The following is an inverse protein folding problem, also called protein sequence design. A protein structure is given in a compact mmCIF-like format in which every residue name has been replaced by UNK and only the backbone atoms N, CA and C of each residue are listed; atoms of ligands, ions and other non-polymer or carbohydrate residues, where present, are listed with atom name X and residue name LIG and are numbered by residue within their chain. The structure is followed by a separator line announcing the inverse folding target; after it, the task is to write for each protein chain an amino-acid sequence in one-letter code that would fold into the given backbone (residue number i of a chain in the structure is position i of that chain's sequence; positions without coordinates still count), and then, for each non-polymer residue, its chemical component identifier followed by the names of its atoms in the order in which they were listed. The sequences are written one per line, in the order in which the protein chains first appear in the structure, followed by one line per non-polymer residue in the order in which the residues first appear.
data_IF_457569046097
#
_entry.id   IF_457569046097
#
_cell.length_a   1.000
_cell.length_b   1.000
_cell.length_c   1.000
_cell.angle_alpha   90.00
_cell.angle_beta   90.00
_cell.angle_gamma   90.00
#
_symmetry.space_group_name_H-M   'P 1'
#
loop_
_entity.id
_entity.type
_entity.pdbx_description
1 polymer ?
#
# COMPACT_ATOMS: atom_id res chain seq x y z
N UNK A 1 10.53 -35.35 13.75
CA UNK A 1 11.90 -35.62 13.99
C UNK A 1 12.63 -34.50 13.06
N UNK A 2 13.25 -33.59 12.89
CA UNK A 2 13.28 -31.78 13.03
C UNK A 2 13.26 -31.92 11.46
N UNK A 3 12.38 -30.86 11.08
CA UNK A 3 12.26 -29.68 10.47
C UNK A 3 13.15 -28.75 10.16
N UNK A 4 14.80 -29.01 9.38
CA UNK A 4 15.75 -28.40 9.47
C UNK A 4 15.36 -26.87 9.76
N UNK A 5 15.28 -26.13 10.81
CA UNK A 5 15.36 -24.50 11.20
C UNK A 5 16.81 -24.24 10.59
N UNK A 6 17.23 -23.21 9.95
CA UNK A 6 18.45 -22.64 10.19
C UNK A 6 18.53 -21.29 11.10
N UNK A 7 19.27 -21.58 12.06
CA UNK A 7 19.52 -20.26 12.77
C UNK A 7 20.91 -19.77 12.58
N UNK A 8 21.21 -18.48 12.30
CA UNK A 8 22.59 -17.88 12.14
C UNK A 8 22.77 -16.43 12.81
N UNK A 9 23.65 -16.13 13.78
CA UNK A 9 23.95 -14.85 14.34
C UNK A 9 23.75 -14.21 13.17
N UNK A 10 22.92 -13.05 13.02
CA UNK A 10 22.92 -11.88 12.31
C UNK A 10 23.56 -11.11 13.02
N UNK A 11 24.72 -10.73 11.71
CA UNK A 11 25.91 -9.94 11.51
C UNK A 11 25.76 -8.73 11.43
N UNK A 12 26.01 -7.71 11.79
CA UNK A 12 26.00 -6.54 11.29
C UNK A 12 26.12 -6.25 9.89
N UNK A 13 25.38 -5.60 8.59
CA UNK A 13 25.99 -5.22 7.34
C UNK A 13 27.31 -5.03 7.27
N UNK A 14 28.17 -5.18 6.67
CA UNK A 14 29.28 -4.39 6.28
C UNK A 14 28.59 -2.85 5.52
N UNK A 15 29.09 -1.56 6.31
CA UNK A 15 28.56 -0.37 5.69
C UNK A 15 28.88 0.13 4.16
N UNK A 16 27.61 -0.41 3.54
CA UNK A 16 28.27 0.05 2.24
C UNK A 16 27.29 1.63 2.23
N UNK A 17 28.26 2.92 1.93
CA UNK A 17 27.68 4.11 1.35
C UNK A 17 26.32 4.36 0.40
N UNK A 18 26.27 3.48 -0.29
CA UNK A 18 24.91 3.57 -1.01
C UNK A 18 23.72 3.43 -0.33
N UNK A 19 23.66 2.15 0.79
CA UNK A 19 22.57 1.64 1.15
C UNK A 19 21.96 2.45 2.08
N UNK A 20 23.44 3.47 3.05
CA UNK A 20 22.70 4.25 4.07
C UNK A 20 21.90 5.55 3.34
N UNK A 21 22.80 6.19 1.96
CA UNK A 21 21.98 7.56 1.59
C UNK A 21 20.73 6.94 0.63
N UNK A 22 20.47 5.42 0.60
CA UNK A 22 19.08 5.04 0.38
C UNK A 22 18.07 5.19 1.03
N UNK A 23 18.58 4.78 2.20
CA UNK A 23 17.87 5.31 3.32
C UNK A 23 17.15 6.54 4.17
N UNK A 24 18.28 7.19 3.71
CA UNK A 24 17.83 8.59 4.38
C UNK A 24 17.13 9.72 2.96
N UNK A 25 17.16 8.92 1.94
CA UNK A 25 16.35 9.61 0.98
C UNK A 25 14.76 9.00 1.08
N UNK A 26 14.71 7.70 1.24
CA UNK A 26 13.59 6.93 1.85
C UNK A 26 12.55 7.92 3.34
N UNK A 27 13.51 7.97 3.86
CA UNK A 27 12.64 8.96 5.33
C UNK A 27 13.06 9.93 4.71
N UNK A 28 13.61 10.57 4.23
CA UNK A 28 13.54 12.22 3.84
C UNK A 28 11.79 12.59 2.77
N UNK A 29 11.61 11.38 1.92
CA UNK A 29 10.48 11.53 0.98
C UNK A 29 9.23 10.95 1.91
N UNK A 30 10.06 9.74 2.62
CA UNK A 30 8.33 8.87 2.92
C UNK A 30 7.90 9.34 4.65
N UNK A 31 8.41 10.25 4.88
CA UNK A 31 8.24 11.05 6.23
C UNK A 31 7.06 12.19 5.99
N UNK A 32 7.56 13.08 5.20
CA UNK A 32 6.62 14.42 4.86
C UNK A 32 5.32 13.37 4.14
N UNK A 33 5.59 12.19 3.15
CA UNK A 33 4.10 11.95 2.30
C UNK A 33 3.60 10.96 3.98
N UNK A 34 3.79 10.18 4.39
CA UNK A 34 3.42 9.78 5.99
C UNK A 34 2.49 10.81 6.22
N UNK A 35 3.36 12.23 6.93
CA UNK A 35 2.57 13.50 7.48
C UNK A 35 1.04 13.96 6.02
N UNK A 36 1.68 14.14 5.15
CA UNK A 36 0.82 14.41 4.36
C UNK A 36 -0.44 13.35 3.90
N UNK A 37 -0.27 12.17 4.15
CA UNK A 37 -1.34 10.76 4.59
C UNK A 37 -2.59 11.32 5.46
N UNK A 38 -1.35 10.97 6.81
CA UNK A 38 -2.37 11.49 7.84
C UNK A 38 -3.13 12.61 8.03
N UNK A 39 -2.71 13.88 7.26
CA UNK A 39 -3.22 15.06 7.13
C UNK A 39 -4.26 14.80 6.42
N UNK A 40 -4.34 14.29 4.69
CA UNK A 40 -5.36 13.52 4.12
C UNK A 40 -6.22 13.21 4.70
N UNK A 41 -6.11 12.35 5.66
CA UNK A 41 -7.10 10.85 6.05
C UNK A 41 -8.37 11.80 7.12
N UNK A 42 -7.60 12.81 8.39
CA UNK A 42 -8.40 13.67 8.83
C UNK A 42 -9.04 14.44 8.63
N UNK A 43 -8.46 15.03 7.11
CA UNK A 43 -8.93 16.47 6.72
C UNK A 43 -10.72 15.87 5.38
N UNK A 44 -10.50 14.40 5.01
CA UNK A 44 -11.57 13.30 4.53
C UNK A 44 -12.46 12.93 5.23
N UNK A 45 -11.96 12.74 6.49
CA UNK A 45 -12.90 12.44 8.03
C UNK A 45 -13.62 13.50 8.63
N UNK A 46 -13.31 14.67 8.67
CA UNK A 46 -13.57 15.67 9.69
C UNK A 46 -15.04 16.41 8.80
N UNK A 47 -14.42 16.17 7.19
CA UNK A 47 -15.55 17.54 6.44
C UNK A 47 -16.46 16.48 5.84
N UNK A 48 -17.97 17.72 5.81
CA UNK A 48 -19.03 16.57 5.41
C UNK A 48 -19.32 17.02 4.01
N UNK A 49 -18.38 17.39 3.18
CA UNK A 49 -18.18 17.63 1.89
C UNK A 49 -17.73 16.22 1.18
N UNK A 50 -16.95 15.75 2.21
CA UNK A 50 -16.11 14.18 1.66
C UNK A 50 -17.15 12.89 1.97
N UNK A 51 -18.50 12.97 2.40
CA UNK A 51 -19.51 12.01 2.52
C UNK A 51 -19.87 10.66 2.06
N UNK A 52 -19.30 10.92 0.31
CA UNK A 52 -19.26 9.99 -1.04
C UNK A 52 -18.47 8.58 -0.48
N UNK A 53 -19.68 7.72 -0.70
CA UNK A 53 -18.24 6.30 -1.00
C UNK A 53 -17.27 6.42 -1.20
N UNK A 54 -16.49 7.09 -2.37
CA UNK A 54 -15.22 6.83 -2.37
C UNK A 54 -14.62 7.37 -1.91
N UNK A 55 -14.79 8.46 -0.90
CA UNK A 55 -13.92 8.98 -0.13
C UNK A 55 -13.92 8.21 1.00
N UNK A 56 -14.71 7.62 1.40
CA UNK A 56 -14.69 6.25 2.54
C UNK A 56 -13.54 5.30 2.39
N UNK A 57 -13.58 4.84 1.11
CA UNK A 57 -12.73 3.75 0.02
C UNK A 57 -10.90 4.16 0.36
N UNK A 58 -11.12 5.61 -0.40
CA UNK A 58 -9.50 6.24 -0.14
C UNK A 58 -9.08 6.37 1.00
N UNK A 59 -10.13 6.86 2.06
CA UNK A 59 -9.72 6.55 3.34
C UNK A 59 -8.93 5.47 4.58
N UNK A 60 -10.35 4.29 3.85
CA UNK A 60 -8.96 3.05 4.53
C UNK A 60 -8.19 2.40 3.80
N UNK A 61 -7.75 3.08 2.31
CA UNK A 61 -6.55 2.84 1.46
C UNK A 61 -5.40 3.69 1.92
N UNK A 62 -5.81 4.63 2.01
CA UNK A 62 -4.73 5.91 3.12
C UNK A 62 -4.29 5.26 4.60
N UNK A 63 -5.45 4.52 5.51
CA UNK A 63 -4.86 4.01 6.59
C UNK A 63 -4.01 3.11 6.14
N UNK A 64 -4.64 2.19 5.41
CA UNK A 64 -3.74 0.62 4.92
C UNK A 64 -2.14 1.12 4.98
N UNK A 65 -2.25 2.05 3.87
CA UNK A 65 -0.92 2.51 3.17
C UNK A 65 -0.06 3.21 4.51
N UNK A 66 -0.50 4.09 5.55
CA UNK A 66 0.13 4.31 6.82
C UNK A 66 0.60 3.20 7.74
N UNK A 67 -0.23 2.31 8.05
CA UNK A 67 0.66 1.07 9.01
C UNK A 67 1.26 0.38 8.24
N UNK A 68 1.05 -0.18 6.41
CA UNK A 68 2.20 -0.84 5.77
C UNK A 68 3.50 -0.20 5.77
N UNK A 69 3.64 1.02 5.85
CA UNK A 69 4.84 1.90 5.71
C UNK A 69 5.29 1.98 6.95
N UNK A 70 4.42 2.11 8.03
CA UNK A 70 5.33 1.72 9.39
C UNK A 70 5.93 0.59 9.65
N UNK A 71 4.71 -0.42 9.38
CA UNK A 71 5.31 -2.07 9.64
C UNK A 71 6.69 -2.28 9.04
N UNK A 72 7.09 -1.77 7.75
CA UNK A 72 7.74 -2.47 6.78
C UNK A 72 9.30 -1.55 7.30
N UNK A 73 9.16 -0.46 8.05
CA UNK A 73 10.59 0.16 8.59
C UNK A 73 11.06 -1.25 9.93
N UNK A 74 9.73 -1.83 10.77
CA UNK A 74 10.32 -2.61 11.63
C UNK A 74 10.86 -3.76 11.02
N UNK A 75 10.26 -4.69 10.67
CA UNK A 75 11.22 -5.59 9.68
C UNK A 75 12.30 -5.51 8.73
N UNK A 76 11.32 -5.32 7.54
CA UNK A 76 11.91 -5.23 6.13
C UNK A 76 12.73 -4.60 5.88
N UNK A 77 12.92 -3.00 6.49
CA UNK A 77 13.96 -1.72 6.11
C UNK A 77 14.59 -1.91 7.32
N UNK A 78 14.89 -2.33 8.34
CA UNK A 78 15.33 -2.63 9.39
C UNK A 78 16.50 -4.13 8.89
N UNK A 79 16.31 -4.96 8.23
CA UNK A 79 16.86 -5.53 8.05
C UNK A 79 18.06 -5.58 6.83
N UNK A 80 17.89 -4.53 5.58
CA UNK A 80 18.35 -4.06 4.40
C UNK A 80 19.52 -3.11 5.55
N UNK A 81 19.30 -1.83 5.98
CA UNK A 81 20.13 -0.87 6.33
C UNK A 81 20.94 -1.28 7.72
N UNK A 82 22.21 -0.31 7.52
CA UNK A 82 23.29 -0.92 8.42
C UNK A 82 22.80 -0.81 9.85
N UNK A 83 22.31 1.06 10.27
CA UNK A 83 21.59 1.35 11.21
C UNK A 83 20.31 0.23 11.67
N UNK A 84 19.86 -0.42 11.02
CA UNK A 84 18.74 -0.98 11.43
C UNK A 84 18.93 -2.62 12.14
N UNK A 85 20.39 -2.75 12.37
CA UNK A 85 20.67 -4.04 13.50
C UNK A 85 20.42 -3.51 14.63
N UNK A 86 21.24 -2.00 14.98
CA UNK A 86 21.54 -1.27 16.38
C UNK A 86 19.69 -0.87 16.31
N UNK A 87 18.74 -0.46 15.76
CA UNK A 87 17.65 -0.36 15.74
C UNK A 87 16.84 -1.26 16.44
N UNK A 88 16.59 -2.71 15.38
CA UNK A 88 16.22 -3.96 15.72
C UNK A 88 16.65 -4.04 17.28
N UNK A 89 17.88 -4.21 17.67
CA UNK A 89 18.47 -4.95 18.67
C UNK A 89 17.65 -3.90 20.14
N UNK A 90 17.60 -2.66 20.23
CA UNK A 90 17.15 -1.69 20.97
C UNK A 90 15.53 -2.20 20.74
N UNK A 91 14.97 -2.01 19.69
CA UNK A 91 13.23 -2.50 19.64
C UNK A 91 12.93 -4.01 20.38
N UNK A 92 14.09 -4.43 20.31
CA UNK A 92 13.55 -6.21 20.56
C UNK A 92 13.96 -6.22 22.37
N UNK A 93 14.71 -5.49 23.03
CA UNK A 93 14.92 -5.36 24.49
C UNK A 93 13.75 -4.58 24.84
N UNK A 94 12.67 -3.93 24.36
CA UNK A 94 11.56 -3.36 25.16
C UNK A 94 10.31 -4.45 24.36
N UNK A 95 10.47 -5.04 23.03
CA UNK A 95 9.00 -5.48 22.50
C UNK A 95 10.11 -7.06 21.94
N UNK A 96 9.98 -7.88 22.68
CA UNK A 96 10.72 -9.58 21.76
C UNK A 96 9.82 -9.68 20.78
N UNK A 97 8.62 -9.42 20.34
CA UNK A 97 7.54 -10.34 19.67
C UNK A 97 7.76 -9.34 18.27
N UNK A 98 7.66 -7.57 18.48
CA UNK A 98 7.32 -6.59 17.53
C UNK A 98 7.54 -7.31 16.19
N UNK A 99 8.95 -7.62 16.12
CA UNK A 99 10.00 -7.77 14.76
C UNK A 99 9.37 -9.29 14.36
N UNK A 100 9.07 -10.10 14.88
CA UNK A 100 8.28 -11.49 14.28
C UNK A 100 6.95 -11.19 13.75
N UNK A 101 5.83 -10.15 14.26
CA UNK A 101 4.60 -10.10 14.36
C UNK A 101 4.76 -9.30 12.90
N UNK A 102 5.30 -8.11 12.64
CA UNK A 102 6.23 -7.14 11.45
C UNK A 102 5.84 -7.40 10.62
N UNK A 103 6.79 -8.73 10.32
CA UNK A 103 7.53 -9.88 9.29
C UNK A 103 6.35 -10.31 8.97
N UNK A 104 5.70 -10.94 9.69
CA UNK A 104 4.04 -11.74 9.26
C UNK A 104 3.44 -10.98 8.69
N UNK A 105 2.80 -9.29 9.35
CA UNK A 105 2.25 -8.52 8.30
C UNK A 105 2.34 -8.03 7.31
N UNK A 106 3.82 -7.75 6.80
CA UNK A 106 4.13 -7.69 5.57
C UNK A 106 3.25 -8.35 4.25
N UNK A 107 2.99 -9.51 4.85
CA UNK A 107 1.75 -10.50 3.93
C UNK A 107 0.80 -9.98 4.05
N UNK A 108 0.00 -9.62 5.20
CA UNK A 108 -1.17 -9.20 5.57
C UNK A 108 -1.23 -7.52 4.85
N UNK A 109 -0.57 -6.52 4.72
CA UNK A 109 -0.81 -6.01 4.40
C UNK A 109 -0.18 -5.85 2.74
N UNK A 110 0.42 -6.74 2.15
CA UNK A 110 0.33 -6.78 0.46
C UNK A 110 -0.81 -7.08 -0.22
N UNK A 111 -1.91 -8.25 0.40
CA UNK A 111 -3.05 -8.32 0.22
C UNK A 111 -3.90 -7.46 0.42
N UNK A 112 -3.82 -6.90 1.48
CA UNK A 112 -5.20 -5.34 2.02
C UNK A 112 -4.45 -4.52 0.98
N UNK A 113 -3.83 -3.70 0.84
CA UNK A 113 -3.20 -3.10 -0.09
C UNK A 113 -3.79 -3.40 -1.71
N UNK A 114 -3.72 -4.55 -1.85
CA UNK A 114 -4.06 -4.77 -3.48
C UNK A 114 -5.63 -4.91 -3.39
N UNK A 115 -6.41 -5.34 -2.28
CA UNK A 115 -7.87 -5.30 -2.17
C UNK A 115 -8.60 -4.06 -1.96
N UNK A 116 -8.01 -3.52 -1.42
CA UNK A 116 -8.12 -1.54 -1.11
C UNK A 116 -8.33 -1.06 -2.87
N UNK A 117 -7.02 -1.14 -3.19
CA UNK A 117 -6.59 -0.57 -4.68
C UNK A 117 -7.50 -1.28 -5.95
N UNK A 118 -7.64 -2.50 -6.15
CA UNK A 118 -8.87 -3.27 -7.23
C UNK A 118 -10.20 -2.64 -6.45
N UNK A 119 -10.66 -2.64 -4.60
CA UNK A 119 -11.97 -1.96 -4.73
C UNK A 119 -12.32 -0.13 -5.05
N UNK A 120 -10.96 0.28 -5.44
CA UNK A 120 -11.87 1.49 -6.09
C UNK A 120 -11.36 1.75 -7.56
N UNK A 121 -10.77 0.66 -7.69
CA UNK A 121 -11.85 0.70 -9.31
C UNK A 121 -12.50 -0.06 -9.87
N UNK A 122 -12.89 -1.42 -9.14
CA UNK A 122 -15.02 -2.02 -8.87
C UNK A 122 -15.78 -0.37 -8.44
N UNK A 123 -15.59 0.39 -7.65
CA UNK A 123 -16.15 1.39 -7.20
C UNK A 123 -16.41 2.18 -8.47
N UNK A 124 -15.01 2.82 -9.10
CA UNK A 124 -15.30 3.53 -10.39
C UNK A 124 -16.08 2.41 -11.64
N UNK A 125 -16.05 1.58 -11.78
CA UNK A 125 -16.29 0.91 -13.06
C UNK A 125 -18.45 0.87 -12.43
N UNK A 126 -18.89 0.37 -10.76
CA UNK A 126 -19.38 0.56 -11.00
C UNK A 126 -20.78 1.86 -10.79
N UNK A 127 -20.13 3.26 -10.59
CA UNK A 127 -20.53 4.23 -10.74
C UNK A 127 -20.68 4.33 -12.16
N UNK A 128 -19.95 4.03 -13.13
CA UNK A 128 -20.24 4.34 -14.29
C UNK A 128 -21.34 3.04 -14.68
N UNK A 129 -21.60 1.89 -14.60
CA UNK A 129 -22.66 1.41 -14.99
C UNK A 129 -23.71 1.57 -14.39
N UNK A 130 -24.10 1.75 -13.21
CA UNK A 130 -25.09 1.72 -12.06
C UNK A 130 -25.20 2.72 -11.27
N UNK A 131 -25.20 3.99 -12.16
CA UNK A 131 -25.26 5.63 -11.77
C UNK A 131 -26.24 5.76 -10.28
N UNK A 132 -27.51 5.47 -10.74
CA UNK A 132 -28.86 5.21 -9.30
C UNK A 132 -28.51 4.48 -8.50
N UNK A 133 -27.66 3.63 -8.14
CA UNK A 133 -27.94 2.44 -7.16
C UNK A 133 -26.42 2.03 -6.83
N UNK A 134 -25.12 2.58 -7.00
CA UNK A 134 -23.94 2.55 -6.81
C UNK A 134 -23.23 2.73 -5.52
N UNK A 135 -24.18 4.20 -5.26
CA UNK A 135 -23.66 5.28 -3.99
C UNK A 135 -24.49 3.73 -2.74
N UNK A 136 -25.76 3.07 -2.64
CA UNK A 136 -26.53 2.98 -2.19
C UNK A 136 -25.71 1.43 -1.34
N UNK A 137 -25.70 0.84 -2.35
CA UNK A 137 -24.58 -0.33 -2.26
C UNK A 137 -22.80 -0.17 -1.44
N UNK A 138 -22.22 0.89 -2.50
CA UNK A 138 -20.91 1.22 -0.93
C UNK A 138 -20.87 1.09 -0.07
N UNK A 139 -22.49 2.39 0.67
CA UNK A 139 -22.37 2.80 1.57
C UNK A 139 -22.86 1.50 2.56
N UNK A 140 -24.03 0.99 1.85
CA UNK A 140 -24.31 -0.29 3.02
C UNK A 140 -23.33 -1.50 3.30
N UNK A 141 -22.26 -1.84 2.06
CA UNK A 141 -21.64 -3.03 2.02
C UNK A 141 -20.20 -2.65 2.59
N UNK A 142 -19.94 -1.42 2.72
CA UNK A 142 -18.74 -0.69 3.12
C UNK A 142 -17.87 -1.30 4.01
N UNK A 143 -18.59 -2.11 5.21
CA UNK A 143 -18.07 -2.74 6.25
C UNK A 143 -17.92 -4.06 6.18
N UNK A 144 -18.98 -4.63 5.80
CA UNK A 144 -18.65 -6.16 5.24
C UNK A 144 -17.70 -6.43 3.58
N UNK A 145 -17.23 -5.47 3.20
CA UNK A 145 -16.30 -5.40 2.04
C UNK A 145 -15.09 -5.47 2.73
N UNK A 146 -15.26 -4.43 4.28
CA UNK A 146 -13.44 -4.08 4.41
C UNK A 146 -13.18 -5.45 5.36
N UNK A 147 -14.44 -5.94 6.12
CA UNK A 147 -14.27 -7.13 6.93
C UNK A 147 -13.63 -8.19 5.93
N UNK A 148 -13.97 -8.75 4.84
CA UNK A 148 -13.89 -9.51 3.81
C UNK A 148 -12.45 -9.51 3.79
N UNK A 149 -11.93 -8.07 2.76
CA UNK A 149 -10.25 -7.69 2.70
C UNK A 149 -9.59 -8.25 4.34
N UNK A 150 -10.37 -7.71 4.99
CA UNK A 150 -9.30 -7.83 6.41
C UNK A 150 -9.38 -9.98 7.17
N UNK A 151 -9.91 -10.67 6.74
CA UNK A 151 -10.03 -11.99 6.80
C UNK A 151 -9.45 -12.59 5.85
N UNK A 152 -9.54 -12.17 4.28
CA UNK A 152 -9.05 -12.71 3.10
C UNK A 152 -7.09 -12.53 3.11
N UNK A 153 -6.99 -11.42 3.45
CA UNK A 153 -5.51 -11.28 3.84
C UNK A 153 -4.90 -12.03 4.73
N UNK A 154 -5.97 -12.66 5.67
CA UNK A 154 -5.03 -13.74 6.99
C UNK A 154 -4.93 -15.54 6.21
N UNK A 155 -5.79 -15.26 5.28
CA UNK A 155 -5.96 -16.67 4.75
C UNK A 155 -4.20 -17.32 4.55
N UNK A 156 -3.20 -16.37 3.16
CA UNK A 156 -2.90 -16.54 2.64
C UNK A 156 -1.90 -17.29 4.03
N UNK A 157 -1.81 -16.55 5.03
CA UNK A 157 -0.77 -16.50 6.18
C UNK A 157 -1.16 -17.80 7.12
N UNK A 158 -2.33 -18.28 6.75
CA UNK A 158 -2.74 -20.02 7.62
C UNK A 158 -2.60 -20.80 6.61
N UNK A 159 -2.76 -20.81 4.98
CA UNK A 159 -2.14 -21.45 4.21
C UNK A 159 -0.81 -21.86 3.62
N UNK A 160 -0.32 -20.84 3.82
CA UNK A 160 1.74 -21.40 3.85
C UNK A 160 1.97 -22.05 5.14
N UNK A 161 2.11 -23.11 4.81
CA UNK A 161 2.89 -24.05 5.73
C UNK A 161 4.12 -23.51 6.48
N UNK A 162 4.35 -23.07 7.54
CA UNK A 162 5.97 -22.42 8.13
C UNK A 162 5.85 -21.77 9.17
N UNK A 163 6.92 -21.67 9.87
CA UNK A 163 6.95 -20.47 10.76
C UNK A 163 7.69 -19.61 9.88
N UNK A 164 7.33 -18.08 9.64
CA UNK A 164 7.89 -16.96 9.18
C UNK A 164 9.35 -16.78 9.86
N UNK A 165 9.82 -16.00 8.77
CA UNK A 165 11.53 -16.02 9.83
C UNK A 165 11.21 -15.01 11.15
N UNK A 166 11.80 -15.33 11.82
CA UNK A 166 11.83 -15.05 13.53
C UNK A 166 13.18 -14.17 13.75
N UNK A 167 13.41 -13.18 14.48
CA UNK A 167 14.37 -12.71 15.01
C UNK A 167 14.36 -12.79 16.44
N UNK A 168 15.29 -13.02 17.22
CA UNK A 168 15.64 -13.00 18.50
C UNK A 168 16.53 -13.04 19.06
N UNK A 169 16.87 -11.77 20.11
CA UNK A 169 17.88 -11.19 20.86
C UNK A 169 17.75 -12.25 22.24
N UNK A 170 19.03 -12.75 21.64
CA UNK A 170 19.53 -13.60 22.77
C UNK A 170 20.98 -12.95 23.37
N UNK A 171 20.74 -13.31 24.70
CA UNK A 171 22.52 -12.55 25.26
C UNK A 171 23.12 -10.93 24.70
N UNK A 172 22.36 -10.20 24.25
CA UNK A 172 22.59 -9.32 23.22
C UNK A 172 23.01 -9.59 21.98
N UNK A 173 22.84 -10.49 21.27
CA UNK A 173 23.37 -11.02 20.20
C UNK A 173 21.76 -11.04 19.82
N UNK A 174 21.47 -10.77 18.19
CA UNK A 174 20.41 -11.28 17.32
C UNK A 174 20.71 -12.08 16.25
N UNK A 175 19.79 -13.42 16.36
CA UNK A 175 19.48 -14.61 16.16
C UNK A 175 18.68 -14.32 14.60
N UNK A 176 18.56 -15.29 13.74
CA UNK A 176 17.69 -14.65 12.88
C UNK A 176 17.64 -16.16 12.16
N UNK A 177 16.35 -17.07 12.70
CA UNK A 177 15.79 -18.37 12.60
C UNK A 177 14.75 -18.36 11.26
N UNK A 178 15.27 -19.19 10.18
CA UNK A 178 14.11 -19.67 9.32
C UNK A 178 14.22 -21.03 8.61
N UNK A 179 13.09 -21.26 8.04
CA UNK A 179 12.93 -22.28 7.59
C UNK A 179 12.85 -22.57 6.07
N UNK A 180 13.68 -23.25 5.63
CA UNK A 180 14.26 -23.07 4.26
C UNK A 180 12.77 -23.35 3.31
N UNK A 181 11.94 -24.65 3.51
CA UNK A 181 10.96 -24.81 2.41
C UNK A 181 9.82 -24.05 3.04
N UNK A 182 9.67 -23.73 4.14
CA UNK A 182 8.45 -22.92 4.48
C UNK A 182 8.78 -21.60 3.53
N UNK A 183 9.77 -21.02 3.94
CA UNK A 183 10.42 -19.74 3.19
C UNK A 183 9.83 -19.70 1.83
N UNK A 184 10.67 -20.85 1.31
CA UNK A 184 9.86 -21.21 -0.54
C UNK A 184 8.99 -21.18 -0.74
N UNK A 185 8.12 -21.86 -0.39
CA UNK A 185 6.79 -22.22 -0.57
C UNK A 185 5.68 -20.46 -0.22
N UNK A 186 6.48 -20.16 0.51
CA UNK A 186 5.92 -18.56 0.90
C UNK A 186 6.04 -17.93 -0.23
N UNK A 187 7.39 -17.63 -1.02
CA UNK A 187 8.02 -16.73 -2.09
C UNK A 187 7.11 -17.23 -3.45
N UNK A 188 6.71 -18.73 -3.25
CA UNK A 188 6.45 -19.19 -4.59
C UNK A 188 4.44 -18.11 -4.10
N UNK A 189 3.80 -18.30 -3.05
CA UNK A 189 2.88 -17.80 -3.43
C UNK A 189 2.75 -16.86 -3.54
N UNK A 190 4.05 -15.78 -2.68
CA UNK A 190 4.07 -14.28 -2.91
C UNK A 190 3.41 -13.68 -4.43
N UNK A 191 4.47 -14.71 -5.69
CA UNK A 191 4.57 -14.94 -6.63
C UNK A 191 3.24 -14.98 -7.44
N UNK A 192 2.54 -16.13 -7.29
CA UNK A 192 1.46 -16.74 -7.54
C UNK A 192 0.35 -15.45 -7.53
N UNK A 193 -0.04 -14.86 -6.07
CA UNK A 193 -0.80 -13.78 -5.81
C UNK A 193 -0.35 -12.75 -6.51
N UNK A 194 0.92 -12.58 -6.79
CA UNK A 194 1.50 -11.03 -7.82
C UNK A 194 0.51 -10.90 -8.89
N UNK A 195 1.04 -12.57 -9.84
CA UNK A 195 0.46 -12.89 -11.33
C UNK A 195 -0.83 -12.77 -11.86
N UNK A 196 -1.77 -12.92 -10.14
CA UNK A 196 -3.66 -12.80 -10.18
C UNK A 196 -4.09 -11.52 -9.99
N UNK A 197 -3.10 -10.68 -8.94
CA UNK A 197 -2.83 -8.92 -8.75
C UNK A 197 -2.82 -8.47 -10.36
N UNK A 198 -1.40 -8.57 -10.79
CA UNK A 198 -1.38 -8.12 -12.07
C UNK A 198 -2.08 -7.82 -12.88
N UNK A 199 -2.91 -9.47 -13.05
CA UNK A 199 -3.78 -9.58 -14.40
C UNK A 199 -5.25 -9.03 -13.67
N UNK A 200 -5.42 -8.82 -12.52
CA UNK A 200 -6.53 -7.97 -11.82
C UNK A 200 -6.61 -6.55 -12.62
N UNK A 201 -5.68 -6.02 -12.01
CA UNK A 201 -5.13 -4.20 -11.60
C UNK A 201 -5.24 -3.98 -12.94
N UNK A 202 -4.44 -4.56 -14.26
CA UNK A 202 -4.02 -3.94 -15.33
C UNK A 202 -5.20 -3.81 -16.25
N UNK A 203 -6.12 -5.37 -15.56
CA UNK A 203 -7.74 -5.56 -16.61
C UNK A 203 -8.88 -4.66 -15.90
N UNK A 204 -8.70 -3.99 -14.86
CA UNK A 204 -9.13 -2.87 -14.35
C UNK A 204 -8.75 -1.82 -15.33
N UNK A 205 -7.45 -1.22 -14.73
CA UNK A 205 -7.26 -0.07 -15.72
C UNK A 205 -6.91 0.24 -16.82
N UNK A 206 -7.11 -1.30 -17.69
CA UNK A 206 -7.83 -0.77 -19.11
C UNK A 206 -9.75 -1.05 -19.25
N UNK A 207 -9.88 -1.59 -18.55
CA UNK A 207 -11.87 -1.69 -18.45
C UNK A 207 -12.15 0.10 -18.08
N UNK A 208 -11.70 0.72 -16.86
CA UNK A 208 -12.39 1.69 -16.25
C UNK A 208 -12.50 3.32 -17.60
N UNK A 209 -11.23 3.04 -18.37
CA UNK A 209 -11.83 3.97 -19.68
C UNK A 209 -12.49 3.74 -20.78
N UNK A 210 -12.14 1.89 -20.74
CA UNK A 210 -12.63 1.54 -22.41
C UNK A 210 -14.55 1.72 -21.67
N UNK A 211 -15.11 1.91 -20.76
CA UNK A 211 -16.03 1.21 -20.10
C UNK A 211 -17.06 2.76 -20.36
N UNK A 212 -15.79 3.92 -19.66
CA UNK A 212 -16.10 5.04 -19.81
C UNK A 212 -16.16 6.12 -21.02
N UNK A 213 -15.13 5.37 -22.06
CA UNK A 213 -15.46 5.77 -23.35
C UNK A 213 -16.67 5.53 -23.99
N UNK A 214 -17.15 4.51 -23.98
CA UNK A 214 -18.26 3.82 -24.58
C UNK A 214 -19.59 4.32 -24.03
N UNK A 215 -19.70 4.36 -22.76
CA UNK A 215 -21.24 5.07 -22.36
C UNK A 215 -21.00 6.45 -21.84
N UNK A 216 -19.84 7.57 -22.24
CA UNK A 216 -20.07 8.59 -22.17
C UNK A 216 -20.17 9.36 -23.81
N UNK A 217 -19.61 8.50 -24.36
CA UNK A 217 -19.75 8.84 -26.12
C UNK A 217 -21.21 9.86 -26.37
N UNK A 218 -21.45 10.90 -25.82
CA UNK A 218 -22.99 11.91 -26.61
C UNK A 218 -23.65 12.69 -25.10
N UNK A 219 -22.68 12.00 -23.55
CA UNK A 219 -23.38 12.60 -22.55
C UNK A 219 -22.31 14.06 -21.71
N UNK A 220 -23.24 15.39 -22.11
CA UNK A 220 -22.76 16.58 -21.90
C UNK A 220 -22.55 17.08 -20.66
N UNK A 221 -23.21 16.36 -19.18
CA UNK A 221 -23.25 17.10 -18.31
C UNK A 221 -22.85 16.59 -16.74
N UNK A 222 -22.38 15.29 -17.02
CA UNK A 222 -21.22 14.81 -15.69
C UNK A 222 -20.17 14.31 -16.45
N UNK A 223 -19.52 14.49 -17.46
CA UNK A 223 -18.37 13.71 -17.81
C UNK A 223 -17.03 14.87 -17.18
N UNK A 224 -17.16 15.59 -16.51
CA UNK A 224 -15.67 16.68 -15.97
C UNK A 224 -15.78 15.68 -14.69
N UNK A 225 -16.42 15.76 -13.50
CA UNK A 225 -16.47 14.81 -12.22
C UNK A 225 -15.89 13.25 -12.45
N UNK A 226 -16.35 12.45 -12.97
CA UNK A 226 -16.05 11.11 -14.32
C UNK A 226 -14.90 11.21 -14.85
N UNK A 227 -14.59 11.67 -15.51
CA UNK A 227 -13.09 11.69 -16.24
C UNK A 227 -12.05 11.89 -15.36
N UNK A 228 -11.78 12.64 -14.49
CA UNK A 228 -11.44 13.33 -13.04
C UNK A 228 -10.65 11.62 -11.75
N UNK A 229 -12.23 11.29 -11.91
CA UNK A 229 -12.42 10.00 -11.22
C UNK A 229 -12.00 9.01 -11.69
N UNK A 230 -11.50 8.85 -13.18
CA UNK A 230 -11.35 7.73 -13.75
C UNK A 230 -9.60 7.89 -14.45
N UNK A 231 -9.44 9.02 -14.08
CA UNK A 231 -7.76 9.28 -14.33
C UNK A 231 -6.88 8.96 -12.97
N UNK A 232 -7.55 9.49 -11.71
CA UNK A 232 -7.05 8.98 -10.10
C UNK A 232 -7.11 6.89 -10.38
N UNK A 233 -8.13 6.89 -10.71
CA UNK A 233 -8.41 5.19 -10.94
C UNK A 233 -6.97 4.61 -12.28
N UNK A 234 -7.18 5.46 -13.00
CA UNK A 234 -6.06 4.74 -13.65
C UNK A 234 -4.26 4.71 -13.36
N UNK A 235 -4.21 6.13 -12.71
CA UNK A 235 -2.92 6.39 -12.42
C UNK A 235 -2.37 5.50 -11.08
N UNK A 236 -3.54 5.23 -10.12
CA UNK A 236 -3.15 4.44 -9.02
C UNK A 236 -2.90 2.78 -9.60
N UNK A 237 -3.94 2.48 -10.32
CA UNK A 237 -3.56 0.69 -10.87
C UNK A 237 -2.37 0.68 -11.91
N UNK A 238 -1.66 1.69 -12.72
CA UNK A 238 -0.82 1.71 -13.31
C UNK A 238 0.30 1.34 -12.14
N UNK A 239 0.04 2.42 -11.24
CA UNK A 239 1.56 2.70 -10.44
C UNK A 239 1.54 0.88 -9.52
N UNK A 240 0.36 0.38 -8.89
CA UNK A 240 0.21 -0.77 -8.21
C UNK A 240 0.69 -2.00 -9.51
N UNK A 241 0.16 -2.14 -10.94
CA UNK A 241 0.37 -2.64 -11.94
C UNK A 241 2.38 -2.92 -12.12
N UNK A 242 2.85 -1.66 -12.15
CA UNK A 242 4.13 -1.48 -11.87
C UNK A 242 5.01 -2.59 -10.92
N UNK A 243 4.79 -2.60 -9.75
CA UNK A 243 5.44 -3.41 -8.38
C UNK A 243 4.95 -5.08 -8.88
N UNK A 244 3.73 -5.26 -9.09
CA UNK A 244 3.31 -6.60 -9.34
C UNK A 244 4.35 -7.43 -10.94
N UNK A 245 4.08 -6.30 -11.41
CA UNK A 245 5.23 -6.90 -12.54
C UNK A 245 6.33 -7.10 -12.22
N UNK A 246 7.32 -5.89 -11.43
CA UNK A 246 8.96 -6.25 -10.61
C UNK A 246 8.47 -7.21 -10.00
N UNK A 247 7.71 -8.38 -8.79
CA UNK A 247 7.47 -9.46 -8.42
C UNK A 247 7.44 -10.25 -9.91
N UNK A 248 7.01 -10.54 -10.66
CA UNK A 248 6.79 -11.56 -11.92
C UNK A 248 8.44 -11.62 -12.71
N UNK A 249 8.96 -10.41 -12.34
CA UNK A 249 10.41 -10.06 -12.97
C UNK A 249 11.31 -10.66 -12.30
N UNK A 250 11.17 -10.61 -10.70
CA UNK A 250 12.07 -11.51 -9.86
C UNK A 250 11.56 -12.96 -9.96
N UNK A 251 10.60 -13.25 -10.11
CA UNK A 251 10.25 -14.70 -10.16
C UNK A 251 10.49 -15.21 -11.55
N UNK A 252 11.06 -14.47 -12.77
CA UNK A 252 11.62 -15.50 -14.22
C UNK A 252 12.65 -15.14 -13.63
N UNK A 253 13.17 -14.24 -12.94
CA UNK A 253 15.17 -14.12 -12.96
C UNK A 253 15.28 -15.10 -11.84
N UNK A 254 14.68 -16.00 -10.67
CA UNK A 254 14.73 -16.83 -10.12
C UNK A 254 14.45 -17.96 -10.74
N UNK A 255 13.67 -18.24 -11.74
CA UNK A 255 13.48 -19.48 -12.46
C UNK A 255 14.26 -19.94 -13.75
N UNK A 256 14.75 -19.05 -14.09
CA UNK A 256 15.07 -19.26 -15.65
C UNK A 256 16.70 -18.70 -15.37
N UNK A 257 17.31 -17.78 -14.50
CA UNK A 257 18.41 -17.26 -14.58
C UNK A 257 18.69 -15.89 -15.70
N UNK A 258 18.27 -15.36 -15.91
CA UNK A 258 18.10 -15.07 -17.40
C UNK A 258 19.12 -13.32 -17.40
N UNK A 259 18.71 -13.12 -16.22
CA UNK A 259 19.80 -11.41 -16.05
C UNK A 259 21.01 -11.79 -15.47
N UNK A 260 22.34 -10.88 -15.37
CA UNK A 260 23.46 -10.97 -14.81
C UNK A 260 23.36 -11.25 -13.24
N UNK A 261 23.97 -11.94 -12.60
CA UNK A 261 24.36 -11.97 -10.82
C UNK A 261 23.79 -10.73 -10.07
N UNK A 262 24.76 -9.43 -10.84
CA UNK A 262 24.19 -8.22 -10.05
C UNK A 262 22.59 -7.47 -10.23
N UNK A 263 22.12 -8.37 -10.84
CA UNK A 263 20.97 -8.08 -11.09
C UNK A 263 19.80 -7.97 -9.64
N UNK A 264 20.12 -9.26 -8.95
CA UNK A 264 19.72 -9.72 -7.41
C UNK A 264 19.46 -8.38 -6.25
N UNK A 265 20.82 -8.12 -6.18
CA UNK A 265 20.75 -7.07 -5.25
C UNK A 265 20.64 -6.12 -5.64
N UNK A 266 20.76 -5.33 -7.37
CA UNK A 266 19.80 -3.83 -7.03
C UNK A 266 18.64 -4.00 -7.18
N UNK A 267 17.82 -5.59 -7.83
CA UNK A 267 16.41 -5.17 -7.43
C UNK A 267 15.64 -5.15 -6.49
N UNK A 268 16.43 -5.85 -5.16
CA UNK A 268 15.99 -5.87 -3.86
C UNK A 268 15.65 -4.47 -3.35
N UNK A 269 17.15 -3.42 -3.60
CA UNK A 269 16.72 -2.41 -3.23
C UNK A 269 16.00 -1.02 -3.75
N UNK A 270 15.73 -1.64 -5.27
CA UNK A 270 14.92 -0.84 -5.82
C UNK A 270 13.15 -1.61 -5.37
N UNK A 271 13.37 -3.11 -4.92
CA UNK A 271 11.50 -2.85 -4.23
C UNK A 271 11.06 -2.62 -3.41
N UNK A 272 12.25 -1.76 -2.57
CA UNK A 272 11.56 -0.81 -1.66
C UNK A 272 11.80 0.26 -1.58
N UNK A 273 12.03 0.67 -2.87
CA UNK A 273 11.56 2.03 -3.30
C UNK A 273 10.65 2.25 -4.03
N UNK A 274 10.18 1.09 -5.11
CA UNK A 274 8.65 0.49 -5.58
C UNK A 274 7.68 0.39 -4.94
N UNK A 275 8.07 -0.12 -3.85
CA UNK A 275 7.14 0.01 -2.47
C UNK A 275 6.45 0.86 -1.96
N UNK A 276 7.73 1.96 -1.87
CA UNK A 276 7.44 3.61 -1.40
C UNK A 276 6.47 4.53 -2.30
N UNK A 277 6.99 4.25 -3.84
CA UNK A 277 6.09 4.60 -4.61
C UNK A 277 4.67 4.56 -4.43
N UNK A 278 4.27 2.97 -4.70
CA UNK A 278 3.07 2.58 -4.61
C UNK A 278 2.55 3.02 -3.02
N UNK A 279 2.78 3.02 -2.14
CA UNK A 279 2.30 2.66 -1.04
C UNK A 279 2.15 4.17 -0.82
N UNK A 280 3.15 5.55 -1.16
CA UNK A 280 2.54 6.62 -0.69
C UNK A 280 2.11 7.76 -2.30
N UNK A 281 1.83 6.73 -3.25
CA UNK A 281 1.67 8.30 -3.98
C UNK A 281 0.10 8.50 -3.95
N UNK A 282 -0.56 7.71 -3.35
CA UNK A 282 -2.19 7.82 -3.40
C UNK A 282 -2.49 9.52 -2.98
N UNK A 283 -1.66 10.05 -1.43
CA UNK A 283 -2.04 11.44 -1.56
C UNK A 283 -1.79 12.70 -2.25
N UNK A 284 -0.65 12.73 -3.29
CA UNK A 284 -0.13 13.00 -4.42
C UNK A 284 -1.09 12.91 -5.44
N UNK A 285 -1.49 11.57 -6.08
CA UNK A 285 -2.71 11.60 -6.98
C UNK A 285 -3.76 12.19 -7.03
N UNK A 286 -4.40 12.15 -5.69
CA UNK A 286 -5.09 13.36 -5.17
C UNK A 286 -5.44 14.68 -5.34
N UNK A 287 -4.35 14.89 -4.76
CA UNK A 287 -3.94 16.76 -4.84
C UNK A 287 -3.63 16.73 -6.61
N UNK A 288 -3.22 16.02 -7.10
CA UNK A 288 -3.16 16.35 -8.62
C UNK A 288 -4.67 16.69 -9.38
N UNK A 289 -4.92 15.06 -8.98
CA UNK A 289 -6.23 14.67 -9.99
C UNK A 289 -7.73 15.28 -9.42
N UNK A 290 -7.81 15.54 -8.06
CA UNK A 290 -8.81 15.92 -7.61
C UNK A 290 -9.16 17.40 -7.35
N UNK A 291 -10.42 17.93 -8.08
CA UNK A 291 -10.57 19.47 -8.01
C UNK A 291 -11.36 19.88 -6.78
N UNK A 292 -11.89 18.95 -6.17
CA UNK A 292 -12.54 19.09 -4.63
C UNK A 292 -11.45 19.74 -4.12
N UNK A 293 -10.58 18.48 -3.28
CA UNK A 293 -9.67 18.48 -2.86
C UNK A 293 -8.39 20.08 -3.16
N UNK A 294 -8.20 19.90 -4.76
CA UNK A 294 -7.79 21.00 -4.85
C UNK A 294 -8.39 23.05 -4.46
N UNK A 295 -9.67 22.53 -4.85
CA UNK A 295 -10.27 23.76 -4.57
C UNK A 295 -10.25 24.17 -2.57
N UNK A 296 -10.74 23.45 -2.27
CA UNK A 296 -11.00 23.51 -0.90
C UNK A 296 -9.47 23.39 -0.03
N UNK A 297 -8.55 23.09 -0.69
CA UNK A 297 -7.02 23.57 0.37
C UNK A 297 -6.49 24.74 -0.33
N UNK A 298 -6.99 25.21 -1.83
CA UNK A 298 -6.75 26.90 -2.10
C UNK A 298 -7.28 27.77 -1.54
N UNK A 299 -8.85 27.73 -1.56
CA UNK A 299 -9.53 28.46 -0.65
C UNK A 299 -9.93 27.87 0.80
N UNK A 300 -9.29 28.73 1.72
CA UNK A 300 -9.49 28.15 2.91
C UNK A 300 -10.74 28.50 3.36
N UNK A 301 -11.93 27.82 3.66
CA UNK A 301 -13.10 28.19 4.06
C UNK A 301 -13.35 29.52 4.49
N UNK A 302 -13.84 30.47 3.70
CA UNK A 302 -14.56 31.94 4.44
C UNK A 302 -15.42 31.46 5.45
N UNK A 303 -14.76 31.74 6.66
CA UNK A 303 -15.23 32.05 7.92
C UNK A 303 -16.87 33.03 7.91
N UNK A 304 -17.85 32.44 7.43
CA UNK A 304 -19.19 32.75 7.35
C UNK A 304 -18.99 34.18 8.50
N UNK A 305 -18.80 35.00 8.00
CA UNK A 305 -19.37 36.27 8.87
C UNK A 305 -20.37 36.44 8.92
N UNK A 306 -20.78 36.11 10.31
CA UNK A 306 -22.31 36.60 11.19
C UNK A 306 -22.28 38.05 11.12
N UNK A 307 -23.25 38.25 9.62
CA UNK A 307 -23.51 39.59 9.47
C UNK A 307 -24.60 40.20 10.73
N UNK A 308 -24.44 40.91 11.83
CA UNK A 308 -25.27 41.13 12.82
C UNK A 308 -26.96 41.54 11.76
N UNK A 309 -27.92 41.56 11.78
CA UNK A 309 -28.88 41.82 11.64
C UNK A 309 -29.31 43.26 12.10
N UNK A 310 -29.42 44.02 11.51
CA UNK A 310 -29.55 45.54 12.36
C UNK A 310 -31.15 45.62 12.32
N UNK A 311 -31.77 45.44 13.16
CA UNK A 311 -33.21 46.09 13.28
C UNK A 311 -33.33 46.97 13.36
N UNK A 312 -33.35 48.31 12.72
CA UNK A 312 -33.40 49.49 12.97
C UNK A 312 -35.13 49.77 13.29
N UNK A 313 -35.38 49.90 14.66
CA UNK A 313 -36.55 50.13 15.06
C UNK A 313 -36.79 52.21 14.22
#
# INVERSE_FOLDING_TARGET
MSADTITFQWKDSPEVPSKTRLAICQLVYGVPSVVLMTFMLIFLGCSKNYSSSFYRLVQVDLLTNIFCWLNTWISLRSSEFPFGTAYVKVLLAYIPWLWNLSALLLNFFFHMQFCSAASMSVHRISSILFFNDYEKFWTRFFIPIHLLFFFYSWIPQLMVFGTGPEMNLVNGSLYYTFHPIGTTSFQTGVYIFSCVYFVLLFGFSISVPLIAAYKFDGAISDSNVSKKLTRIALTYGFVYSGILFWNILNAIQVTFKIFPDGFGQISYSLLSVASDLMTLALPYILLIFDSNIKRDLRQPIEVSSTSPVIVSS
#
